data_IF_212522769311
#
_entry.id   IF_212522769311
#
_cell.length_a   1.000
_cell.length_b   1.000
_cell.length_c   1.000
_cell.angle_alpha   90.00
_cell.angle_beta   90.00
_cell.angle_gamma   90.00
#
_symmetry.space_group_name_H-M   'P 1'
#
loop_
_entity.id
_entity.type
_entity.pdbx_description
1 polymer ?
#
# COMPACT_ATOMS: atom_id res chain seq x y z
N UNK A 1 -1.63 4.73 16.96
CA UNK A 1 0.02 5.33 16.87
C UNK A 1 0.31 6.03 15.89
N UNK A 2 1.01 7.39 15.69
CA UNK A 2 1.21 7.94 14.19
C UNK A 2 2.04 7.16 14.00
N UNK A 3 1.82 6.74 12.32
CA UNK A 3 3.21 6.07 11.45
C UNK A 3 4.31 7.42 11.42
N UNK A 4 5.68 6.99 12.13
CA UNK A 4 6.48 7.95 12.29
C UNK A 4 6.89 8.24 10.77
N UNK A 5 7.32 9.53 10.24
CA UNK A 5 8.06 10.50 8.99
C UNK A 5 9.00 9.27 8.79
N UNK A 6 9.73 8.30 9.58
CA UNK A 6 10.51 7.47 9.22
C UNK A 6 10.01 6.18 8.37
N UNK A 7 8.46 6.12 9.08
CA UNK A 7 7.65 5.23 8.37
C UNK A 7 6.84 4.91 7.24
N UNK A 8 6.55 6.12 7.27
CA UNK A 8 6.11 6.62 5.85
C UNK A 8 7.11 6.78 4.66
N UNK A 9 8.18 7.49 5.22
CA UNK A 9 9.62 7.60 4.01
C UNK A 9 9.91 6.05 3.53
N UNK A 10 10.05 4.82 4.43
CA UNK A 10 9.98 4.03 3.84
C UNK A 10 8.84 3.11 3.24
N UNK A 11 7.47 3.27 3.90
CA UNK A 11 6.77 2.88 2.61
C UNK A 11 6.93 3.75 1.65
N UNK A 12 7.14 5.22 1.20
CA UNK A 12 7.25 5.72 0.01
C UNK A 12 8.62 4.87 -0.72
N UNK A 13 9.22 4.58 -0.18
CA UNK A 13 10.54 3.93 -0.91
C UNK A 13 10.18 2.92 -1.60
N UNK A 14 9.26 1.76 -0.82
CA UNK A 14 8.72 0.72 -0.63
C UNK A 14 8.01 0.83 -2.08
N UNK A 15 6.96 1.91 -2.23
CA UNK A 15 5.60 1.69 -3.48
C UNK A 15 6.66 2.24 -4.72
N UNK A 16 7.38 3.14 -4.94
CA UNK A 16 8.48 3.67 -5.63
C UNK A 16 9.69 2.53 -5.96
N UNK A 17 9.83 1.74 -5.53
CA UNK A 17 10.61 0.10 -6.01
C UNK A 17 9.58 -0.81 -6.42
N UNK A 18 8.62 -0.88 -5.90
CA UNK A 18 7.24 -1.76 -6.28
C UNK A 18 7.28 -1.27 -7.90
N UNK A 19 7.07 0.13 -8.01
CA UNK A 19 6.49 0.90 -9.03
C UNK A 19 7.69 0.58 -10.02
N UNK A 20 9.09 0.69 -9.89
CA UNK A 20 10.10 -0.27 -10.90
C UNK A 20 10.11 -1.33 -11.05
N UNK A 21 10.09 -2.31 -9.95
CA UNK A 21 10.35 -3.75 -10.24
C UNK A 21 9.06 -4.30 -11.65
N UNK A 22 7.70 -4.09 -11.03
CA UNK A 22 6.99 -3.81 -12.00
C UNK A 22 6.72 -3.70 -13.14
N UNK A 23 7.67 -2.79 -13.61
CA UNK A 23 8.34 -2.41 -15.20
C UNK A 23 7.25 -1.04 -15.32
N UNK A 24 6.33 -0.84 -14.28
CA UNK A 24 4.77 0.16 -14.64
C UNK A 24 5.20 1.34 -15.78
N UNK A 25 4.01 1.01 -16.96
CA UNK A 25 4.19 2.21 -18.00
C UNK A 25 3.76 3.68 -16.94
N UNK A 26 4.35 4.73 -17.65
CA UNK A 26 4.30 6.36 -16.87
C UNK A 26 2.64 6.21 -16.10
N UNK A 27 1.98 6.03 -17.58
CA UNK A 27 0.00 6.27 -16.47
C UNK A 27 -0.25 4.57 -15.58
N UNK A 28 0.67 3.47 -15.70
CA UNK A 28 0.27 2.80 -14.71
C UNK A 28 0.65 3.32 -13.42
N UNK A 29 2.01 3.55 -13.35
CA UNK A 29 2.27 4.74 -12.35
C UNK A 29 1.61 5.27 -11.30
N UNK A 30 1.38 6.99 -12.45
CA UNK A 30 -0.12 7.84 -12.19
C UNK A 30 -0.79 7.13 -11.44
N UNK A 31 -1.39 6.02 -12.14
CA UNK A 31 -2.52 5.23 -11.74
C UNK A 31 -2.49 4.83 -9.87
N UNK A 32 -1.71 4.16 -9.94
CA UNK A 32 -0.94 3.69 -8.91
C UNK A 32 -0.95 4.53 -8.11
N UNK A 33 0.27 5.82 -8.11
CA UNK A 33 0.07 6.94 -6.96
C UNK A 33 -1.28 7.37 -6.84
N UNK A 34 -2.33 7.84 -7.96
CA UNK A 34 -3.27 8.36 -7.08
C UNK A 34 -4.53 7.17 -6.43
N UNK A 35 -4.41 6.04 -6.36
CA UNK A 35 -4.58 5.06 -5.59
C UNK A 35 -4.18 4.86 -4.66
N UNK A 36 -2.85 4.85 -4.31
CA UNK A 36 -2.13 4.95 -2.67
C UNK A 36 -2.32 6.38 -2.16
N UNK A 37 -2.46 7.60 -2.91
CA UNK A 37 -2.82 9.03 -2.19
C UNK A 37 -4.23 8.83 -2.07
N UNK A 38 -5.17 7.94 -1.97
CA UNK A 38 -6.66 7.92 -2.16
C UNK A 38 -6.89 6.94 -0.79
N UNK A 39 -5.93 5.92 -0.56
CA UNK A 39 -5.81 5.06 0.61
C UNK A 39 -4.96 5.38 2.15
N UNK A 40 -4.36 6.57 1.47
CA UNK A 40 -4.01 7.86 2.50
C UNK A 40 -4.35 8.40 3.40
N UNK A 41 -5.39 9.37 2.58
CA UNK A 41 -6.47 9.76 2.41
C UNK A 41 -7.63 9.12 3.95
N UNK A 42 -7.79 8.35 3.16
CA UNK A 42 -9.02 7.42 3.89
C UNK A 42 -8.68 6.88 5.34
N UNK A 43 -7.56 6.58 5.86
CA UNK A 43 -6.90 5.82 6.69
C UNK A 43 -6.60 7.02 7.66
N UNK A 44 -6.11 8.33 7.03
CA UNK A 44 -6.17 9.73 8.02
C UNK A 44 -7.45 10.17 8.40
N UNK A 45 -8.39 9.96 7.84
CA UNK A 45 -9.62 9.96 8.04
C UNK A 45 -10.53 8.95 9.19
N UNK A 46 -10.11 7.82 8.95
CA UNK A 46 -10.67 6.88 9.47
C UNK A 46 -9.31 6.87 10.78
N UNK A 47 -8.29 7.27 10.84
CA UNK A 47 -7.64 7.39 12.38
C UNK A 47 -8.26 8.55 13.04
N UNK A 48 -8.97 9.90 12.28
CA UNK A 48 -9.18 11.21 13.06
C UNK A 48 -11.17 10.41 13.58
N UNK A 49 -11.88 9.67 12.50
CA UNK A 49 -12.97 9.33 13.03
C UNK A 49 -13.11 8.52 14.05
N UNK A 50 -12.15 7.64 14.30
CA UNK A 50 -11.80 6.53 15.45
C UNK A 50 -10.71 7.29 16.52
N UNK A 51 -11.34 7.93 17.54
CA UNK A 51 -9.99 8.30 18.47
C UNK A 51 -10.00 7.32 19.79
N UNK A 52 -9.09 6.19 19.44
CA UNK A 52 -9.03 4.86 20.18
C UNK A 52 -8.97 3.75 19.34
N UNK A 53 -8.41 4.05 18.00
CA UNK A 53 -7.82 3.02 16.96
C UNK A 53 -7.08 1.87 17.66
N UNK A 54 -7.00 0.98 17.48
CA UNK A 54 -6.02 -0.01 17.63
C UNK A 54 -5.31 -0.38 16.42
N UNK A 55 -3.36 -0.36 17.27
CA UNK A 55 -2.72 -1.01 15.68
C UNK A 55 -3.48 -2.18 15.01
N UNK A 56 -3.93 -3.21 15.48
CA UNK A 56 -5.00 -4.27 14.97
C UNK A 56 -6.03 -3.72 14.02
N UNK A 57 -6.53 -2.49 14.43
CA UNK A 57 -7.88 -2.25 13.31
C UNK A 57 -6.69 -1.05 12.09
N UNK A 58 -5.96 -0.54 12.53
CA UNK A 58 -4.68 -0.38 11.45
C UNK A 58 -4.13 -0.53 10.72
N UNK A 59 -4.23 -1.99 10.66
CA UNK A 59 -3.59 -3.03 10.12
C UNK A 59 -4.71 -3.98 9.27
N UNK A 60 -5.52 -3.87 9.74
CA UNK A 60 -6.93 -4.32 9.14
C UNK A 60 -7.24 -3.08 7.92
N UNK A 61 -7.40 -2.19 8.32
CA UNK A 61 -8.03 -0.82 6.98
C UNK A 61 -6.53 -0.53 6.57
N UNK A 62 -5.57 -1.02 6.42
CA UNK A 62 -4.50 -0.76 5.53
C UNK A 62 -4.27 -2.08 4.76
N UNK A 63 -4.95 -3.39 5.31
CA UNK A 63 -4.98 -4.09 4.19
C UNK A 63 -5.86 -4.48 3.40
N UNK A 64 -7.04 -4.04 4.04
CA UNK A 64 -8.44 -3.54 3.08
C UNK A 64 -8.34 -2.46 1.89
N UNK A 65 -7.16 -1.31 2.08
CA UNK A 65 -7.11 -0.61 1.16
C UNK A 65 -5.94 -1.06 0.31
N UNK A 66 -5.21 -1.59 0.74
CA UNK A 66 -4.23 -2.66 0.05
C UNK A 66 -4.97 -3.76 -1.12
N UNK A 67 -5.70 -4.26 -1.06
CA UNK A 67 -6.74 -5.06 -1.68
C UNK A 67 -7.58 -4.23 -2.30
N UNK A 68 -7.90 -3.28 -2.21
CA UNK A 68 -8.78 -1.92 -3.28
C UNK A 68 -7.75 -1.99 -4.44
N UNK A 69 -6.53 -1.48 -3.93
CA UNK A 69 -5.31 -0.48 -4.66
C UNK A 69 -5.28 -1.80 -5.35
N UNK A 70 -4.78 -3.05 -5.19
CA UNK A 70 -4.64 -4.68 -5.63
C UNK A 70 -5.72 -4.72 -7.14
N UNK A 71 -7.52 -4.64 -6.57
CA UNK A 71 -7.89 -5.02 -7.77
C UNK A 71 -8.16 -3.65 -8.67
N UNK A 72 -7.54 -2.68 -8.24
CA UNK A 72 -7.52 -1.21 -9.56
C UNK A 72 -6.31 -1.77 -10.34
N UNK A 73 -5.77 -1.90 -9.07
CA UNK A 73 -3.89 -2.24 -10.46
C UNK A 73 -4.06 -3.53 -11.26
N UNK A 74 -4.23 -4.34 -10.50
CA UNK A 74 -4.32 -5.79 -11.94
C UNK A 74 -5.15 -5.78 -12.86
N UNK A 75 -6.22 -4.74 -12.63
CA UNK A 75 -7.00 -4.91 -13.76
C UNK A 75 -6.19 -4.27 -15.11
N UNK A 76 -4.97 -3.42 -15.07
CA UNK A 76 -4.31 -2.99 -16.15
C UNK A 76 -3.50 -3.29 -16.36
N UNK A 77 -2.68 -4.67 -14.95
CA UNK A 77 -1.67 -5.21 -15.71
C UNK A 77 -1.21 -6.28 -16.16
N UNK A 78 -0.45 -6.59 -16.86
CA UNK A 78 -0.19 -8.19 -17.84
C UNK A 78 0.30 -8.73 -16.92
N UNK A 79 -0.15 -10.53 -17.54
CA UNK A 79 0.10 -11.73 -16.37
C UNK A 79 1.39 -12.12 -15.14
N UNK A 80 2.56 -11.66 -16.52
CA UNK A 80 4.05 -11.19 -15.76
C UNK A 80 3.60 -9.93 -14.69
N UNK A 81 3.17 -8.81 -14.71
CA UNK A 81 3.29 -7.95 -14.17
C UNK A 81 2.47 -8.39 -12.83
N UNK A 82 1.73 -8.86 -12.96
CA UNK A 82 0.78 -9.78 -12.05
C UNK A 82 1.25 -10.45 -10.88
N UNK A 83 1.94 -11.67 -11.71
CA UNK A 83 2.95 -12.64 -10.58
C UNK A 83 3.76 -11.66 -10.14
N UNK A 84 4.64 -10.62 -10.36
CA UNK A 84 5.37 -9.51 -9.81
C UNK A 84 4.94 -8.99 -8.33
N UNK A 85 3.40 -8.60 -8.80
CA UNK A 85 2.98 -7.56 -7.88
C UNK A 85 2.35 -8.29 -6.84
N UNK A 86 1.92 -10.00 -6.60
CA UNK A 86 1.67 -10.81 -6.07
C UNK A 86 2.89 -11.04 -4.71
N UNK A 87 3.86 -11.30 -5.87
CA UNK A 87 5.08 -11.64 -4.80
C UNK A 87 5.63 -10.05 -4.06
N UNK A 88 5.66 -8.98 -4.35
CA UNK A 88 6.06 -7.99 -4.12
C UNK A 88 4.74 -7.87 -2.78
N UNK A 89 3.70 -7.92 -3.16
CA UNK A 89 2.66 -7.84 -1.99
C UNK A 89 3.03 -8.36 -0.67
N UNK A 90 3.42 -9.81 -0.88
CA UNK A 90 3.79 -10.97 0.17
C UNK A 90 4.76 -10.45 0.99
N UNK A 91 5.94 -9.89 0.14
CA UNK A 91 6.70 -9.39 1.25
C UNK A 91 6.95 -8.08 1.68
N UNK A 92 5.76 -7.57 1.50
CA UNK A 92 5.56 -6.04 1.96
C UNK A 92 4.61 -6.14 2.95
N UNK A 93 3.63 -7.46 3.13
CA UNK A 93 2.66 -7.85 3.88
C UNK A 93 3.87 -8.49 5.05
N UNK A 94 4.77 -9.39 4.98
CA UNK A 94 5.85 -9.92 5.40
C UNK A 94 6.52 -8.82 6.64
N UNK A 95 6.68 -7.82 5.89
CA UNK A 95 7.59 -6.56 6.30
C UNK A 95 6.84 -5.83 6.87
N UNK A 96 5.52 -5.55 7.29
CA UNK A 96 4.56 -4.64 7.80
C UNK A 96 3.88 -5.67 9.38
N UNK A 97 3.95 -7.37 8.87
CA UNK A 97 3.79 -8.21 10.00
C UNK A 97 5.08 -8.23 10.86
N UNK A 98 6.03 -8.31 10.51
CA UNK A 98 6.95 -7.85 11.65
C UNK A 98 7.68 -6.74 11.99
N UNK A 99 7.56 -6.22 11.67
CA UNK A 99 7.50 -4.30 12.00
C UNK A 99 6.05 -3.87 12.63
N UNK A 100 5.22 -4.63 13.03
CA UNK A 100 4.24 -4.21 13.80
C UNK A 100 4.11 -4.81 14.58
N UNK A 101 4.44 -6.04 15.13
CA UNK A 101 4.73 -7.21 15.99
C UNK A 101 5.40 -6.75 17.35
#
# INVERSE_FOLDING_TARGET
MHLTPEQLEQVNSEVKRFATDLNLSSDQKEKLQTAFQDARGKLGDYMKDHPGITKADIVKEVSGQRDQIRKRVVNFLNPDQLKKWDSEIAKAKDFLGHHMA
#
